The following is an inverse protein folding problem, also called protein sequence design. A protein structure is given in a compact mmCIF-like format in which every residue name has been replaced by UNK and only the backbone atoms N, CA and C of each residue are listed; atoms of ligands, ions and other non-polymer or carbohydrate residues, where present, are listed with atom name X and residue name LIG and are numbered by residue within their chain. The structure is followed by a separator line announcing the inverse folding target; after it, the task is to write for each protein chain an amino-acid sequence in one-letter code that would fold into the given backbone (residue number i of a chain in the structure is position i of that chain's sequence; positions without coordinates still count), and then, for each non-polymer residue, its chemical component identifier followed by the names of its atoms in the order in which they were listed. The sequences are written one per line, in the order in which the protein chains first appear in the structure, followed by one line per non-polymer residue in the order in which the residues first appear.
data_IF_504240055532
#
_entry.id   IF_504240055532
#
_cell.length_a   1.000
_cell.length_b   1.000
_cell.length_c   1.000
_cell.angle_alpha   90.00
_cell.angle_beta   90.00
_cell.angle_gamma   90.00
#
_symmetry.space_group_name_H-M   'P 1'
#
loop_
_entity.id
_entity.type
_entity.pdbx_description
1 polymer ?
#
# COMPACT_ATOMS: atom_id res chain seq x y z
N UNK A 1 6.40 9.81 13.37
CA UNK A 1 7.25 8.87 12.96
C UNK A 1 6.60 8.34 11.76
N UNK A 2 6.96 8.96 10.38
CA UNK A 2 6.48 8.62 9.34
C UNK A 2 7.81 8.54 8.17
N UNK A 3 8.88 8.48 8.46
CA UNK A 3 10.02 8.91 7.49
C UNK A 3 10.58 7.65 7.19
N UNK A 4 10.72 6.22 7.08
CA UNK A 4 11.05 4.89 7.52
C UNK A 4 10.69 4.19 6.19
N UNK A 5 9.71 4.80 4.92
CA UNK A 5 10.08 4.23 3.54
C UNK A 5 10.67 5.58 2.72
N UNK A 6 11.95 4.81 2.63
CA UNK A 6 13.21 5.42 1.64
C UNK A 6 12.74 5.22 0.39
N UNK A 7 13.21 6.20 -0.61
CA UNK A 7 13.03 6.33 -2.10
C UNK A 7 12.97 5.39 -2.66
N UNK A 8 13.92 4.75 -2.51
CA UNK A 8 14.27 3.04 -2.97
C UNK A 8 12.79 2.11 -3.18
N UNK A 9 12.12 2.12 -1.59
CA UNK A 9 11.38 1.16 -1.20
C UNK A 9 9.90 1.91 -1.90
N UNK A 10 9.83 2.85 -2.23
CA UNK A 10 8.19 4.35 -2.59
C UNK A 10 8.64 5.41 -2.01
N UNK A 11 7.01 5.86 -2.16
CA UNK A 11 6.97 6.80 -2.05
C UNK A 11 6.40 7.43 -1.00
N UNK A 12 5.72 7.62 -0.14
CA UNK A 12 4.78 8.01 1.08
C UNK A 12 3.88 9.48 0.86
N UNK A 13 3.19 9.92 0.34
CA UNK A 13 2.33 10.78 0.38
C UNK A 13 0.90 10.62 1.43
N UNK A 14 1.21 11.82 2.24
CA UNK A 14 -0.09 12.17 3.74
C UNK A 14 -1.09 13.39 2.91
N UNK A 15 -2.39 12.80 3.24
CA UNK A 15 -3.59 13.32 3.11
C UNK A 15 -4.31 13.58 3.70
N UNK A 16 -5.08 14.54 3.77
CA UNK A 16 -6.44 14.62 4.81
C UNK A 16 -7.45 15.42 4.02
N UNK A 17 -8.51 14.49 4.05
CA UNK A 17 -9.53 14.87 3.63
C UNK A 17 -11.05 15.41 4.33
N UNK A 18 -11.20 16.95 4.38
CA UNK A 18 -11.85 17.68 5.16
C UNK A 18 -13.01 18.43 4.68
N UNK A 19 -13.54 17.49 3.46
CA UNK A 19 -14.59 17.87 2.93
C UNK A 19 -14.57 19.91 2.47
N UNK A 20 -13.76 20.51 2.38
CA UNK A 20 -12.70 21.69 1.89
C UNK A 20 -13.38 22.62 2.69
N UNK A 21 -13.18 22.10 4.32
CA UNK A 21 -13.32 22.77 5.49
C UNK A 21 -12.37 22.78 6.22
N UNK A 22 -10.79 23.29 6.80
CA UNK A 22 -9.80 22.96 7.57
C UNK A 22 -9.89 22.76 9.06
N UNK A 23 -11.30 22.98 9.81
CA UNK A 23 -11.89 23.17 10.70
C UNK A 23 -12.73 21.84 10.97
N UNK A 24 -12.84 20.97 9.68
CA UNK A 24 -14.13 19.83 10.09
C UNK A 24 -13.49 19.06 11.34
N UNK A 25 -14.64 18.93 11.93
CA UNK A 25 -14.29 18.45 13.25
C UNK A 25 -14.02 17.10 12.89
N UNK A 26 -14.59 16.05 12.20
CA UNK A 26 -14.37 14.28 11.85
C UNK A 26 -13.45 14.40 10.50
N UNK A 27 -12.50 15.46 10.52
CA UNK A 27 -11.23 15.00 9.03
C UNK A 27 -10.57 13.51 9.15
N UNK A 28 -10.57 13.50 7.74
CA UNK A 28 -9.65 11.57 7.82
C UNK A 28 -8.17 11.99 7.38
N UNK A 29 -7.67 11.68 8.12
CA UNK A 29 -6.04 11.37 7.91
C UNK A 29 -5.69 10.36 7.11
N UNK A 30 -5.17 10.28 5.35
CA UNK A 30 -4.88 8.90 5.18
C UNK A 30 -3.45 9.22 4.70
N UNK A 31 -2.78 8.16 4.19
CA UNK A 31 -1.46 8.00 3.12
C UNK A 31 -1.69 7.08 2.21
N UNK A 32 -1.28 7.70 0.97
CA UNK A 32 -0.75 6.94 0.11
C UNK A 32 0.63 6.49 -0.13
N UNK A 33 0.84 4.97 -0.28
CA UNK A 33 2.40 4.59 -0.40
C UNK A 33 2.66 4.06 -2.01
N UNK A 34 3.23 4.76 -2.99
CA UNK A 34 3.28 4.28 -4.13
C UNK A 34 4.78 3.14 -3.82
N UNK A 35 4.75 2.08 -4.41
CA UNK A 35 5.48 1.08 -4.17
C UNK A 35 5.67 0.27 -5.75
N UNK A 36 5.08 0.65 -6.65
CA UNK A 36 5.78 0.20 -7.76
C UNK A 36 5.09 1.05 -9.03
N UNK A 37 6.18 1.29 -10.06
CA UNK A 37 5.11 2.66 -11.53
C UNK A 37 6.17 3.96 -11.04
N UNK A 38 7.00 3.97 -10.58
CA UNK A 38 7.40 5.10 -10.35
C UNK A 38 8.98 5.47 -11.30
N UNK A 39 9.32 3.91 -12.00
CA UNK A 39 10.25 3.98 -12.74
C UNK A 39 10.46 4.08 -13.80
N UNK A 40 10.80 4.26 -14.88
CA UNK A 40 11.26 4.28 -15.80
C UNK A 40 11.24 2.81 -16.40
N UNK A 41 10.26 2.41 -17.46
CA UNK A 41 10.28 0.71 -17.43
C UNK A 41 9.55 0.11 -16.60
N UNK A 42 8.74 0.41 -15.89
CA UNK A 42 8.11 -0.49 -14.95
C UNK A 42 6.44 -0.12 -15.48
N UNK A 43 6.09 -1.57 -15.67
CA UNK A 43 4.83 -1.31 -16.06
C UNK A 43 3.46 -1.67 -15.76
N UNK A 44 3.63 -2.15 -14.55
CA UNK A 44 2.79 -2.24 -13.18
C UNK A 44 3.16 -1.24 -11.99
N UNK A 45 1.94 -0.64 -12.24
CA UNK A 45 1.56 0.76 -10.88
C UNK A 45 0.72 -0.37 -9.93
N UNK A 46 1.65 -0.29 -8.66
CA UNK A 46 0.56 -0.25 -7.32
C UNK A 46 1.00 0.54 -6.11
N UNK A 47 0.14 0.42 -5.48
CA UNK A 47 -0.17 1.93 -4.44
C UNK A 47 -0.33 1.06 -2.77
N UNK A 48 -0.32 1.55 -1.87
CA UNK A 48 -1.03 1.31 -0.51
C UNK A 48 -2.09 2.16 -0.38
N UNK A 49 -3.23 2.15 0.33
CA UNK A 49 -3.91 2.73 1.03
C UNK A 49 -4.11 2.62 2.60
N UNK A 50 -3.34 3.79 3.63
CA UNK A 50 -3.53 3.56 4.92
C UNK A 50 -4.73 4.72 5.29
N UNK A 51 -5.82 3.91 5.81
CA UNK A 51 -6.95 4.97 5.80
C UNK A 51 -7.57 3.79 7.25
N UNK A 52 -7.79 4.75 8.42
CA UNK A 52 -8.99 4.11 8.98
C UNK A 52 -8.59 2.49 9.75
N UNK A 53 -6.94 2.56 10.12
CA UNK A 53 -6.54 1.32 10.66
C UNK A 53 -6.34 0.07 9.75
N UNK A 54 -7.37 0.28 8.66
CA UNK A 54 -7.20 -0.50 7.00
C UNK A 54 -5.64 -0.54 6.15
N UNK A 55 -4.99 -1.65 5.61
CA UNK A 55 -4.42 -1.14 4.65
C UNK A 55 -4.59 -1.69 3.08
N UNK A 56 -4.77 -1.03 2.10
CA UNK A 56 -5.31 -1.61 1.21
C UNK A 56 -4.46 -1.55 0.05
N UNK A 57 -4.29 -2.56 -0.95
CA UNK A 57 -3.63 -2.73 -1.98
C UNK A 57 -4.25 -2.56 -3.37
N UNK A 58 -3.55 -1.52 -4.43
CA UNK A 58 -4.42 -1.49 -5.68
C UNK A 58 -3.20 -1.53 -6.49
N UNK A 59 -3.21 -2.29 -7.36
CA UNK A 59 -2.51 -2.64 -8.50
C UNK A 59 -3.20 -2.59 -10.34
N UNK A 60 -2.16 -2.21 -10.92
CA UNK A 60 -2.75 -2.47 -12.50
C UNK A 60 -2.02 -3.95 -13.25
N UNK A 61 -1.33 -4.68 -11.94
CA UNK A 61 -1.26 -6.27 -12.34
C UNK A 61 -2.00 -6.82 -12.97
N UNK A 62 -2.01 -7.23 -13.90
CA UNK A 62 -2.74 -8.18 -14.46
C UNK A 62 -2.62 -9.61 -13.50
N UNK A 63 -3.97 -10.19 -13.22
CA UNK A 63 -3.85 -11.55 -12.47
C UNK A 63 -3.02 -12.36 -13.08
N UNK A 64 -2.17 -13.37 -12.60
CA UNK A 64 -1.35 -14.19 -13.41
C UNK A 64 -2.00 -15.36 -12.97
N UNK A 65 -3.06 -15.76 -12.34
CA UNK A 65 -3.74 -16.89 -11.65
C UNK A 65 -4.79 -17.11 -11.51
N UNK A 66 -5.74 -18.22 -11.16
CA UNK A 66 -6.76 -18.19 -10.94
C UNK A 66 -7.33 -17.67 -9.38
N UNK A 67 -8.35 -17.08 -8.99
CA UNK A 67 -9.35 -16.45 -7.91
C UNK A 67 -9.26 -17.47 -7.09
N UNK A 68 -8.94 -18.67 -7.20
CA UNK A 68 -8.60 -19.51 -5.81
C UNK A 68 -7.60 -19.57 -5.20
N UNK A 69 -6.31 -19.01 -5.87
CA UNK A 69 -4.95 -18.86 -5.15
C UNK A 69 -4.28 -17.58 -4.49
N UNK A 70 -3.58 -17.71 -3.92
CA UNK A 70 -3.07 -16.55 -2.85
C UNK A 70 -2.96 -14.89 -3.73
N UNK A 71 -3.01 -13.94 -2.80
CA UNK A 71 -2.79 -12.74 -3.98
C UNK A 71 -1.51 -12.58 -4.22
N UNK A 72 -0.77 -13.29 -3.28
CA UNK A 72 1.02 -13.57 -3.86
C UNK A 72 1.14 -14.19 -5.37
N UNK A 73 0.10 -14.64 -5.38
CA UNK A 73 -0.06 -15.67 -7.05
C UNK A 73 -0.09 -15.37 -8.10
N UNK A 74 -1.36 -14.07 -7.65
CA UNK A 74 -1.64 -13.34 -8.71
C UNK A 74 -0.86 -12.47 -9.64
N UNK A 75 -0.43 -11.94 -8.14
CA UNK A 75 -0.10 -10.08 -8.35
C UNK A 75 1.56 -10.12 -7.37
N UNK A 76 2.67 -10.94 -8.17
CA UNK A 76 3.73 -11.32 -7.42
C UNK A 76 4.68 -9.85 -7.29
N UNK A 77 4.47 -9.24 -8.90
CA UNK A 77 5.31 -7.92 -8.28
C UNK A 77 4.78 -6.86 -7.30
N UNK A 78 3.56 -6.85 -7.89
CA UNK A 78 2.79 -5.85 -6.13
C UNK A 78 2.67 -6.17 -5.16
N UNK A 79 2.69 -7.53 -4.83
CA UNK A 79 2.82 -8.34 -3.83
C UNK A 79 4.35 -8.05 -2.92
N UNK A 80 5.36 -8.55 -4.28
CA UNK A 80 6.43 -8.69 -3.66
C UNK A 80 7.39 -7.08 -3.53
N UNK A 81 6.50 -5.87 -4.16
CA UNK A 81 7.19 -4.34 -4.00
C UNK A 81 6.26 -4.06 -2.90
N UNK A 82 4.73 -3.94 -2.17
CA UNK A 82 3.87 -3.94 -0.92
C UNK A 82 4.79 -4.48 0.10
N UNK A 83 5.23 -5.81 0.12
CA UNK A 83 6.26 -6.81 1.03
C UNK A 83 7.37 -6.16 1.65
N UNK A 84 8.19 -5.47 0.74
CA UNK A 84 9.77 -4.47 0.61
C UNK A 84 8.97 -3.60 1.89
N UNK A 85 8.02 -2.89 1.08
CA UNK A 85 7.85 -1.35 2.13
C UNK A 85 7.08 -1.33 3.45
N UNK A 86 6.73 -2.90 3.33
CA UNK A 86 5.73 -2.62 5.31
C UNK A 86 7.19 -3.60 5.75
N UNK A 87 7.78 -4.34 5.45
CA UNK A 87 8.79 -4.99 6.20
C UNK A 87 9.57 -4.15 7.47
N UNK A 88 9.91 -3.20 6.78
CA UNK A 88 10.73 -2.26 8.28
C UNK A 88 9.75 -1.87 9.52
N UNK A 89 8.17 -2.63 8.89
CA UNK A 89 7.05 -2.16 9.99
C UNK A 89 7.25 -3.16 10.60
N UNK A 90 7.24 -4.56 10.11
CA UNK A 90 6.64 -5.87 10.41
C UNK A 90 5.40 -6.53 9.97
N UNK A 91 5.07 -5.70 9.92
CA UNK A 91 3.51 -5.48 8.60
C UNK A 91 3.08 -6.15 7.51
N UNK A 92 4.42 -6.78 7.20
CA UNK A 92 4.58 -7.84 5.49
C UNK A 92 3.62 -8.96 5.68
N UNK A 93 3.77 -9.76 6.94
CA UNK A 93 3.14 -11.06 6.72
C UNK A 93 1.35 -10.57 6.87
N UNK A 94 1.31 -9.82 8.66
CA UNK A 94 -0.14 -9.24 8.78
C UNK A 94 -1.23 -9.31 7.82
N UNK A 95 -0.65 -7.95 6.56
CA UNK A 95 -1.09 -7.63 5.64
C UNK A 95 -1.04 -8.36 4.60
N UNK A 96 -0.01 -9.13 3.93
CA UNK A 96 -0.15 -9.76 2.91
C UNK A 96 -0.88 -11.24 3.02
N UNK A 97 -0.30 -11.67 4.00
CA UNK A 97 -0.56 -13.35 4.11
C UNK A 97 -1.91 -13.34 5.13
N UNK A 98 -2.78 -12.85 6.43
CA UNK A 98 -3.41 -12.56 6.81
C UNK A 98 -4.77 -12.20 6.81
N UNK A 99 -4.25 -10.92 5.85
CA UNK A 99 -5.22 -10.12 5.32
C UNK A 99 -5.74 -9.11 6.71
N UNK A 100 -5.25 -9.21 7.81
CA UNK A 100 -5.44 -8.30 9.30
C UNK A 100 -3.99 -8.40 9.98
N UNK A 101 -4.27 -6.79 10.29
CA UNK A 101 -3.34 -6.78 11.52
C UNK A 101 -3.24 -7.00 12.64
N UNK A 102 -2.60 -7.89 13.75
CA UNK A 102 -3.11 -7.93 14.85
C UNK A 102 -2.12 -6.97 16.08
N UNK A 103 -2.56 -6.04 16.26
CA UNK A 103 -1.64 -5.88 17.29
C UNK A 103 -1.66 -5.42 18.99
#
# INVERSE_FOLDING_TARGET
MADSITEDQGIAVDWRYDEGNLNHADAEDGRYVIVSGLRPGETVAAYLVVLNGSISLYTTEVPAADRSQPPADHYSVSVGAARRALRPFGLDSDVIDRGTVVG
#
